data_IF_585092644448
#
_entry.id   IF_585092644448
#
_cell.length_a   1.000
_cell.length_b   1.000
_cell.length_c   1.000
_cell.angle_alpha   90.00
_cell.angle_beta   90.00
_cell.angle_gamma   90.00
#
_symmetry.space_group_name_H-M   'P 1'
#
loop_
_entity.id
_entity.type
_entity.pdbx_description
1 polymer ?
#
# COMPACT_ATOMS: atom_id res chain seq x y z
N UNK A 1 -56.03 -15.05 16.00
CA UNK A 1 -54.74 -14.89 15.22
C UNK A 1 -53.71 -13.68 15.83
N UNK A 2 -52.83 -14.10 16.56
CA UNK A 2 -51.71 -13.29 16.89
C UNK A 2 -50.43 -12.62 16.21
N UNK A 3 -50.75 -12.16 15.41
CA UNK A 3 -49.90 -10.91 14.47
C UNK A 3 -48.59 -10.94 15.12
N UNK A 4 -47.37 -11.51 14.46
CA UNK A 4 -45.95 -11.30 14.78
C UNK A 4 -45.23 -10.40 14.03
N UNK A 5 -45.54 -9.19 14.32
CA UNK A 5 -44.68 -8.16 13.57
C UNK A 5 -43.71 -7.62 14.01
N UNK A 6 -42.79 -8.57 14.58
CA UNK A 6 -42.07 -7.95 15.05
C UNK A 6 -40.41 -8.25 14.25
N UNK A 7 -40.75 -9.36 13.40
CA UNK A 7 -39.54 -9.46 12.86
C UNK A 7 -38.99 -8.48 11.21
N UNK A 8 -39.96 -8.16 10.83
CA UNK A 8 -39.00 -7.54 9.34
C UNK A 8 -38.49 -6.12 10.11
N UNK A 9 -38.81 -5.98 11.77
CA UNK A 9 -37.84 -4.67 11.89
C UNK A 9 -36.64 -4.94 11.88
N UNK A 10 -36.39 -6.12 12.34
CA UNK A 10 -34.63 -6.80 13.03
C UNK A 10 -33.56 -6.12 11.51
N UNK A 11 -34.29 -6.75 10.73
CA UNK A 11 -33.26 -6.84 8.63
C UNK A 11 -32.85 -5.55 8.42
N UNK A 12 -34.01 -4.06 8.98
CA UNK A 12 -33.99 -3.13 8.09
C UNK A 12 -32.38 -2.23 9.40
N UNK A 13 -32.79 -2.62 10.14
CA UNK A 13 -31.45 -1.60 11.34
C UNK A 13 -29.90 -2.21 10.80
N UNK A 14 -29.83 -3.60 10.26
CA UNK A 14 -28.39 -4.14 9.60
C UNK A 14 -27.73 -3.46 8.39
N UNK A 15 -28.99 -2.99 7.67
CA UNK A 15 -28.36 -1.97 6.44
C UNK A 15 -27.62 -0.90 6.96
N UNK A 16 -27.77 -0.11 8.02
CA UNK A 16 -27.62 1.38 8.34
C UNK A 16 -26.17 1.22 9.04
N UNK A 17 -25.23 0.27 9.08
CA UNK A 17 -24.02 0.31 9.23
C UNK A 17 -23.20 -0.41 8.53
N UNK A 18 -23.93 -0.06 7.19
CA UNK A 18 -22.62 -0.70 5.80
C UNK A 18 -22.23 0.12 5.53
N UNK A 19 -21.12 0.82 5.89
CA UNK A 19 -20.21 1.97 6.10
C UNK A 19 -19.50 1.77 4.49
N UNK A 20 -20.04 3.33 3.83
CA UNK A 20 -19.01 3.42 2.18
C UNK A 20 -17.72 2.79 2.48
N UNK A 21 -17.06 2.02 1.95
CA UNK A 21 -15.59 1.54 2.09
C UNK A 21 -15.70 0.05 1.66
N UNK A 22 -15.56 -0.12 0.80
CA UNK A 22 -14.98 -1.72 -0.03
C UNK A 22 -13.45 -0.83 0.25
N UNK A 23 -12.36 -1.48 0.79
CA UNK A 23 -11.35 -0.86 1.63
C UNK A 23 -10.31 -2.78 1.16
N UNK A 24 -10.35 -2.86 0.02
CA UNK A 24 -9.49 -4.07 -0.53
C UNK A 24 -8.42 -3.98 0.40
N UNK A 25 -7.70 -5.03 1.21
CA UNK A 25 -6.74 -4.99 1.59
C UNK A 25 -5.58 -6.23 1.52
N UNK A 26 -4.68 -6.28 0.52
CA UNK A 26 -3.94 -7.36 0.47
C UNK A 26 -2.76 -7.21 1.11
N UNK A 27 -1.72 -8.77 1.49
CA UNK A 27 -0.39 -8.40 2.41
C UNK A 27 0.44 -9.59 0.93
N UNK A 28 1.87 -8.83 0.83
CA UNK A 28 2.61 -10.19 0.15
C UNK A 28 3.78 -9.81 0.98
N UNK A 29 4.68 -11.12 1.63
CA UNK A 29 5.73 -11.46 1.39
C UNK A 29 6.54 -11.66 0.22
N UNK A 30 7.57 -11.23 0.23
CA UNK A 30 9.04 -11.35 -0.22
C UNK A 30 10.07 -10.68 -0.59
N UNK A 31 11.17 -10.65 -1.36
CA UNK A 31 12.63 -9.98 -1.47
C UNK A 31 12.32 -8.75 -2.60
N UNK A 32 12.60 -7.51 -1.44
CA UNK A 32 12.92 -6.42 -1.53
C UNK A 32 14.64 -5.70 -2.07
N UNK A 33 14.62 -5.57 -2.62
CA UNK A 33 16.02 -4.64 -2.99
C UNK A 33 16.39 -3.20 -2.46
N UNK A 34 17.57 -3.03 -1.83
CA UNK A 34 17.63 -1.90 -1.35
C UNK A 34 19.10 -0.96 -2.04
N UNK A 35 19.43 -0.26 -2.28
CA UNK A 35 20.60 1.11 -3.33
C UNK A 35 20.62 1.91 -2.36
N UNK A 36 21.86 1.54 -1.99
CA UNK A 36 22.40 2.42 -0.85
C UNK A 36 24.09 2.85 -1.12
N UNK A 37 24.09 4.22 -1.50
CA UNK A 37 26.08 4.39 -1.53
C UNK A 37 26.30 3.19 -2.71
N UNK A 38 25.44 2.87 -3.60
CA UNK A 38 26.45 2.41 -4.59
C UNK A 38 26.40 0.50 -4.49
N UNK A 39 25.52 0.19 -2.98
CA UNK A 39 25.15 -0.87 -2.80
C UNK A 39 24.46 -1.22 -2.87
N UNK A 40 23.92 -2.80 -3.11
CA UNK A 40 22.96 -3.27 -3.94
C UNK A 40 22.62 -4.27 -2.53
N UNK A 41 21.61 -4.55 -1.98
CA UNK A 41 21.20 -5.93 -0.75
C UNK A 41 19.74 -6.23 -1.04
N UNK A 42 19.65 -7.61 -1.17
CA UNK A 42 18.42 -7.99 -1.02
C UNK A 42 17.99 -8.04 0.32
N UNK A 43 16.57 -7.98 0.77
CA UNK A 43 16.26 -8.15 2.02
C UNK A 43 14.59 -8.76 2.28
N UNK A 44 14.34 -9.45 2.93
CA UNK A 44 12.84 -9.93 2.97
C UNK A 44 12.25 -8.93 3.53
N UNK A 45 10.77 -8.39 2.65
CA UNK A 45 10.11 -7.27 2.92
C UNK A 45 8.45 -8.02 2.87
N UNK A 46 8.15 -7.47 3.86
CA UNK A 46 6.28 -7.34 3.92
C UNK A 46 5.88 -5.71 3.09
N UNK A 47 4.79 -6.41 2.31
CA UNK A 47 3.79 -4.87 1.42
C UNK A 47 2.63 -5.52 2.00
N UNK A 48 1.86 -3.87 2.37
CA UNK A 48 0.49 -4.06 2.88
C UNK A 48 0.34 -3.31 1.35
N UNK A 49 -1.09 -3.42 0.88
CA UNK A 49 -1.62 -2.25 -0.06
C UNK A 49 -3.11 -2.40 0.01
N UNK A 50 -3.78 -1.42 -0.02
CA UNK A 50 -5.24 -1.10 0.56
C UNK A 50 -5.94 -0.12 -0.43
N UNK A 51 -6.56 -0.47 -0.98
CA UNK A 51 -7.16 0.46 -2.24
C UNK A 51 -8.95 0.38 -2.27
N UNK A 52 -9.32 1.50 -2.17
CA UNK A 52 -11.35 1.25 -2.77
C UNK A 52 -11.07 2.45 -3.92
N UNK A 53 -12.32 2.78 -4.21
CA UNK A 53 -12.33 3.99 -5.54
C UNK A 53 -12.18 4.93 -5.22
N UNK A 54 -11.47 5.81 -4.08
CA UNK A 54 -11.47 7.15 -3.68
C UNK A 54 -10.04 7.01 -3.48
N UNK A 55 -9.25 5.49 -3.09
CA UNK A 55 -7.68 5.92 -2.60
C UNK A 55 -7.39 4.49 -2.66
N UNK A 56 -5.60 4.64 -2.59
CA UNK A 56 -4.66 3.93 -2.68
C UNK A 56 -3.79 4.11 -1.46
N UNK A 57 -3.04 3.13 -1.08
CA UNK A 57 -2.09 3.26 0.21
C UNK A 57 -1.73 1.83 0.46
N UNK A 58 0.15 1.91 0.42
CA UNK A 58 0.77 1.38 0.37
C UNK A 58 1.88 1.15 1.31
N UNK A 59 2.46 0.44 2.31
CA UNK A 59 3.58 0.24 3.11
C UNK A 59 4.04 -1.14 2.48
N UNK A 60 5.48 -0.62 3.21
CA UNK A 60 6.65 -1.70 2.77
C UNK A 60 7.69 -1.93 3.77
N UNK A 61 7.33 -2.56 4.80
CA UNK A 61 8.35 -3.17 5.76
C UNK A 61 9.37 -3.75 5.17
N UNK A 62 10.59 -3.31 5.52
CA UNK A 62 12.20 -3.80 4.39
C UNK A 62 12.68 -4.40 5.49
N UNK A 63 12.82 -5.45 6.17
CA UNK A 63 13.55 -6.36 7.48
C UNK A 63 14.30 -5.47 8.18
N UNK A 64 13.21 -4.92 8.98
CA UNK A 64 13.74 -4.21 10.18
C UNK A 64 12.49 -4.20 11.56
N UNK A 65 10.86 -4.28 11.04
CA UNK A 65 10.32 -4.18 12.07
C UNK A 65 9.20 -2.53 11.67
N UNK A 66 10.13 -2.01 11.04
CA UNK A 66 9.66 -0.40 10.62
C UNK A 66 9.59 -0.41 9.08
N UNK A 67 8.46 0.36 8.59
CA UNK A 67 8.33 0.65 7.26
C UNK A 67 8.98 1.80 6.62
N UNK A 68 9.82 1.29 5.68
CA UNK A 68 10.99 2.13 4.92
C UNK A 68 9.78 2.71 3.57
N UNK A 69 9.24 2.20 3.15
CA UNK A 69 8.18 3.05 2.04
C UNK A 69 6.79 3.07 2.23
N UNK A 70 6.27 4.61 2.35
CA UNK A 70 4.64 4.66 2.41
C UNK A 70 4.09 5.50 1.48
N UNK A 71 3.47 4.95 1.00
CA UNK A 71 2.81 5.76 -0.61
C UNK A 71 1.43 5.50 -0.01
N UNK A 72 0.44 6.92 -0.56
CA UNK A 72 -0.91 7.06 -0.22
C UNK A 72 -1.25 8.36 -1.45
N UNK A 73 -2.66 7.93 -2.33
CA UNK A 73 -2.63 8.61 -3.07
C UNK A 73 -3.95 8.74 -3.07
N UNK A 74 -4.93 9.78 -3.34
CA UNK A 74 -6.56 10.20 -3.42
C UNK A 74 -6.48 10.52 -4.75
N UNK A 75 -7.96 11.05 -5.26
CA UNK A 75 -7.99 11.62 -6.26
C UNK A 75 -7.41 13.21 -6.75
N UNK A 76 -7.32 13.55 -5.62
CA UNK A 76 -6.50 15.37 -5.61
C UNK A 76 -4.67 15.07 -5.49
N UNK A 77 -4.38 13.95 -4.22
CA UNK A 77 -3.16 14.56 -3.73
C UNK A 77 -2.39 13.17 -4.02
N UNK A 78 -1.27 13.05 -4.40
CA UNK A 78 -0.54 11.72 -3.55
C UNK A 78 0.57 12.22 -3.13
N UNK A 79 1.56 11.15 -2.46
CA UNK A 79 2.46 11.43 -1.57
C UNK A 79 2.78 10.26 -1.17
N UNK A 80 4.61 10.27 -1.72
CA UNK A 80 5.45 8.88 -1.03
C UNK A 80 6.62 9.47 -0.10
N UNK A 81 6.94 8.60 1.17
CA UNK A 81 7.77 8.88 2.19
C UNK A 81 8.59 7.49 2.03
N UNK A 82 10.12 7.98 2.13
CA UNK A 82 10.95 6.58 2.35
C UNK A 82 11.74 7.03 3.87
N UNK A 83 11.59 5.72 4.39
CA UNK A 83 12.48 6.37 5.85
C UNK A 83 12.03 7.68 6.43
N UNK A 84 10.94 8.09 6.41
CA UNK A 84 10.30 9.27 7.07
C UNK A 84 10.65 10.62 6.03
N UNK A 85 11.52 10.56 4.97
CA UNK A 85 11.52 11.49 4.15
C UNK A 85 11.11 11.41 2.42
N UNK A 86 10.58 13.23 2.28
CA UNK A 86 10.00 12.76 0.88
C UNK A 86 10.84 11.98 -0.11
N UNK A 87 10.30 10.95 -0.73
CA UNK A 87 10.40 9.80 -1.81
C UNK A 87 10.08 10.41 -2.93
N UNK A 88 9.87 9.77 -3.77
CA UNK A 88 9.93 10.00 -5.55
C UNK A 88 9.86 8.46 -6.30
N UNK A 89 8.95 8.05 -7.17
CA UNK A 89 8.49 7.02 -7.80
C UNK A 89 10.20 7.01 -9.00
N UNK A 90 10.98 6.01 -9.18
CA UNK A 90 11.98 5.85 -10.04
C UNK A 90 11.31 5.50 -11.37
N UNK A 91 11.54 6.21 -12.47
CA UNK A 91 10.69 5.47 -14.19
C UNK A 91 10.89 4.35 -14.71
N UNK A 92 10.37 3.73 -14.77
CA UNK A 92 9.98 2.45 -15.71
C UNK A 92 11.09 2.49 -16.62
N UNK A 93 11.83 3.71 -17.53
CA UNK A 93 12.73 3.58 -18.21
C UNK A 93 14.11 3.01 -17.93
N UNK A 94 14.15 2.70 -16.18
CA UNK A 94 15.35 2.88 -15.80
C UNK A 94 15.30 1.97 -14.89
N UNK A 95 13.86 1.51 -14.30
CA UNK A 95 14.28 0.09 -13.58
C UNK A 95 13.78 -1.15 -14.74
N UNK A 96 14.11 -2.38 -13.97
CA UNK A 96 14.01 -3.79 -14.75
C UNK A 96 12.41 -3.83 -15.00
N UNK A 97 12.49 -4.80 -15.69
CA UNK A 97 11.04 -5.15 -16.18
C UNK A 97 10.18 -6.03 -14.87
N UNK A 98 8.69 -5.16 -14.67
CA UNK A 98 8.53 -6.03 -13.35
C UNK A 98 8.94 -5.63 -11.62
N UNK A 99 9.68 -4.59 -11.72
CA UNK A 99 9.76 -3.94 -10.49
C UNK A 99 9.34 -2.42 -10.10
N UNK A 100 8.85 -2.22 -9.19
CA UNK A 100 8.38 -0.87 -8.49
C UNK A 100 9.71 -0.33 -7.49
N UNK A 101 10.49 0.85 -7.90
CA UNK A 101 11.16 1.32 -7.05
C UNK A 101 10.52 2.53 -6.88
N UNK A 102 10.96 3.06 -5.74
CA UNK A 102 11.04 4.27 -5.18
C UNK A 102 12.49 5.03 -4.76
N UNK A 103 12.56 6.68 -4.69
CA UNK A 103 13.96 6.65 -4.21
C UNK A 103 13.98 8.25 -3.50
N UNK A 104 15.01 8.17 -2.67
CA UNK A 104 15.07 9.50 -1.85
C UNK A 104 15.26 10.34 -2.93
N UNK A 105 15.51 11.90 -2.55
CA UNK A 105 16.06 13.03 -3.00
C UNK A 105 17.57 12.35 -4.22
N UNK A 106 17.47 12.76 -5.62
CA UNK A 106 19.21 12.66 -6.03
C UNK A 106 19.65 11.21 -5.71
N UNK A 107 18.54 9.72 -5.62
CA UNK A 107 18.93 9.18 -5.78
C UNK A 107 19.46 8.52 -4.65
N UNK A 108 19.87 8.80 -3.86
CA UNK A 108 20.88 8.25 -2.61
C UNK A 108 20.77 6.97 -2.06
N UNK A 109 19.20 6.64 -2.19
CA UNK A 109 18.63 5.43 -1.56
C UNK A 109 17.16 5.03 -2.36
N UNK A 110 17.44 4.24 -2.92
CA UNK A 110 16.42 3.18 -3.23
C UNK A 110 15.70 1.76 -3.43
N UNK A 111 14.29 1.86 -2.92
CA UNK A 111 13.67 0.76 -2.68
C UNK A 111 13.18 -0.08 -3.75
N UNK A 112 13.31 -1.03 -4.06
CA UNK A 112 12.86 -1.50 -5.12
C UNK A 112 11.91 -3.03 -4.32
N UNK A 113 10.85 -3.54 -5.30
CA UNK A 113 9.94 -4.07 -4.71
C UNK A 113 9.68 -5.14 -6.13
N UNK A 114 9.31 -6.62 -6.09
CA UNK A 114 8.80 -7.15 -7.60
C UNK A 114 7.57 -7.43 -7.61
N UNK A 115 6.70 -7.59 -8.49
CA UNK A 115 5.37 -7.96 -8.71
C UNK A 115 4.17 -7.52 -7.20
N UNK A 116 4.51 -6.34 -7.33
CA UNK A 116 3.45 -5.48 -6.40
C UNK A 116 2.41 -4.97 -7.16
N UNK A 117 1.40 -5.03 -7.45
CA UNK A 117 0.02 -4.99 -7.93
C UNK A 117 -0.34 -3.07 -7.51
N UNK A 118 0.23 -2.65 -8.79
CA UNK A 118 -0.12 -0.84 -8.98
C UNK A 118 -1.39 -0.94 -9.69
#
# INVERSE_FOLDING_TARGET
MKSSLAKPLLFLCALLFAGPGVAGCGEMQGMCLVISGGEETERVCGVTVCANVHSYWAQWDIGGGESAVSVSATEDTSSISLDGEPGFPVPQSIVQDGLTCYSTQNLAKIYCAKDIPM
#
